data_IF_786550079427
#
_entry.id   IF_786550079427
#
_cell.length_a   1.000
_cell.length_b   1.000
_cell.length_c   1.000
_cell.angle_alpha   90.00
_cell.angle_beta   90.00
_cell.angle_gamma   90.00
#
_symmetry.space_group_name_H-M   'P 1'
#
loop_
_entity.id
_entity.type
_entity.pdbx_description
1 polymer ?
#
# COMPACT_ATOMS: atom_id res chain seq x y z
N UNK A 1 16.18 -1.31 22.34
CA UNK A 1 15.14 -0.62 21.17
C UNK A 1 14.74 -1.26 20.18
N UNK A 2 14.06 -2.20 20.38
CA UNK A 2 13.32 -2.92 19.19
C UNK A 2 12.39 -2.23 18.07
N UNK A 3 13.24 -2.15 17.18
CA UNK A 3 12.65 -1.37 15.59
C UNK A 3 11.74 -2.28 15.41
N UNK A 4 10.15 -2.13 15.66
CA UNK A 4 9.22 -3.32 14.95
C UNK A 4 9.12 -2.94 13.63
N UNK A 5 8.39 -3.79 12.64
CA UNK A 5 8.15 -3.95 11.07
C UNK A 5 6.58 -3.92 10.64
N UNK A 6 6.10 -3.49 10.02
CA UNK A 6 4.94 -3.77 9.31
C UNK A 6 3.54 -3.94 9.35
N UNK A 7 2.50 -3.30 8.39
CA UNK A 7 2.41 -3.00 7.09
C UNK A 7 1.44 -2.14 6.74
N UNK A 8 0.93 -1.30 5.59
CA UNK A 8 0.57 -0.37 5.07
C UNK A 8 0.37 -0.41 3.51
N UNK A 9 -0.87 -1.44 2.78
CA UNK A 9 -1.10 -1.33 2.04
C UNK A 9 -2.19 -0.44 1.46
N UNK A 10 -2.03 0.32 0.96
CA UNK A 10 -3.61 1.22 -0.21
C UNK A 10 -3.49 0.14 -1.23
N UNK A 11 -4.35 -0.11 -1.33
CA UNK A 11 -4.74 -0.72 -2.83
C UNK A 11 -5.56 0.56 -4.00
N UNK A 12 -4.51 0.51 -5.01
CA UNK A 12 -5.27 1.52 -5.96
C UNK A 12 -6.45 1.06 -6.92
N UNK A 13 -7.48 0.67 -6.07
CA UNK A 13 -8.46 0.67 -7.23
C UNK A 13 -9.34 1.28 -6.62
N UNK A 14 -9.87 2.23 -7.60
CA UNK A 14 -10.92 3.00 -7.28
C UNK A 14 -11.43 3.24 -8.39
N UNK A 15 -12.71 2.46 -8.46
CA UNK A 15 -14.14 1.99 -9.37
C UNK A 15 -15.18 3.20 -8.64
N UNK A 16 -14.74 3.75 -7.64
CA UNK A 16 -15.43 4.30 -6.90
C UNK A 16 -15.80 5.93 -7.70
N UNK A 17 -17.05 6.53 -8.51
CA UNK A 17 -16.63 7.96 -9.15
C UNK A 17 -16.23 8.84 -8.04
N UNK A 18 -15.37 9.26 -8.33
CA UNK A 18 -14.62 10.41 -7.46
C UNK A 18 -15.72 11.50 -6.88
N UNK A 19 -16.10 11.29 -5.56
CA UNK A 19 -16.81 12.54 -5.07
C UNK A 19 -15.94 13.76 -5.19
N UNK A 20 -16.96 14.91 -5.94
CA UNK A 20 -16.39 16.20 -6.36
C UNK A 20 -15.27 16.77 -5.92
N UNK A 21 -14.89 17.76 -6.21
CA UNK A 21 -13.83 19.04 -5.67
C UNK A 21 -14.20 19.17 -4.18
N UNK A 22 -13.46 19.12 -2.89
CA UNK A 22 -14.00 20.03 -1.53
C UNK A 22 -14.52 21.35 -1.77
N UNK A 23 -15.75 21.63 -1.90
CA UNK A 23 -16.23 22.89 -1.73
C UNK A 23 -15.98 23.61 -0.34
N UNK A 24 -16.20 22.80 0.68
CA UNK A 24 -15.83 23.69 2.36
C UNK A 24 -14.87 23.41 3.12
N UNK A 25 -14.11 22.25 3.24
CA UNK A 25 -13.84 21.21 4.10
C UNK A 25 -12.32 21.23 4.02
N UNK A 26 -10.94 21.30 5.34
CA UNK A 26 -10.13 21.24 5.46
C UNK A 26 -9.23 19.67 4.89
N UNK A 27 -9.11 19.92 3.51
CA UNK A 27 -8.32 18.82 3.35
C UNK A 27 -7.44 18.31 3.74
N UNK A 28 -6.83 18.28 4.74
CA UNK A 28 -6.11 17.77 5.71
C UNK A 28 -5.91 16.62 5.79
N UNK A 29 -4.74 15.52 5.58
CA UNK A 29 -4.78 14.53 5.90
C UNK A 29 -5.00 13.64 6.67
N UNK A 30 -6.35 14.42 7.78
CA UNK A 30 -6.61 14.08 8.94
C UNK A 30 -7.70 14.38 9.43
N UNK A 31 -8.50 15.05 8.86
CA UNK A 31 -9.74 16.01 9.17
C UNK A 31 -10.99 15.19 9.00
N UNK A 32 -11.93 14.50 9.03
CA UNK A 32 -13.41 14.26 9.08
C UNK A 32 -13.72 15.35 8.32
N UNK A 33 -13.28 16.52 8.06
CA UNK A 33 -13.57 17.45 7.11
C UNK A 33 -13.99 17.32 5.27
N UNK A 34 -12.85 16.49 4.63
CA UNK A 34 -12.84 16.25 3.78
C UNK A 34 -14.02 15.11 3.50
N UNK A 35 -14.50 15.30 2.94
CA UNK A 35 -15.47 13.70 2.60
C UNK A 35 -14.61 13.02 1.60
N UNK A 36 -13.65 12.58 0.77
CA UNK A 36 -12.84 12.51 0.26
C UNK A 36 -12.16 11.36 1.47
N UNK A 37 -11.50 12.32 2.25
CA UNK A 37 -10.14 11.51 3.74
C UNK A 37 -12.07 10.42 4.28
N UNK A 38 -13.16 11.08 4.82
CA UNK A 38 -14.13 10.40 4.92
C UNK A 38 -14.14 8.83 4.27
N UNK A 39 -14.62 8.87 3.43
CA UNK A 39 -14.43 7.86 2.32
C UNK A 39 -13.21 7.59 1.92
N UNK A 40 -12.32 7.78 2.11
CA UNK A 40 -10.75 6.98 2.28
C UNK A 40 -10.40 6.79 0.44
N UNK A 41 -10.74 7.91 -0.10
CA UNK A 41 -10.36 8.45 -1.23
C UNK A 41 -9.56 9.30 -1.60
N UNK A 42 -8.85 9.52 -2.71
CA UNK A 42 -7.86 10.91 -2.86
C UNK A 42 -8.56 12.01 -3.35
N UNK A 43 -8.38 12.96 -3.34
CA UNK A 43 -9.15 14.56 -4.02
C UNK A 43 -8.44 14.35 -5.92
N UNK A 44 -9.14 14.72 -6.29
CA UNK A 44 -8.67 14.60 -7.36
C UNK A 44 -7.59 16.09 -7.56
N UNK A 45 -6.68 15.32 -8.93
CA UNK A 45 -5.09 16.49 -8.99
C UNK A 45 -5.79 17.87 -9.18
N UNK A 46 -7.10 18.97 -9.55
CA UNK A 46 -7.11 20.24 -9.61
C UNK A 46 -8.36 20.13 -8.08
N UNK A 47 -7.83 19.48 -6.84
CA UNK A 47 -8.86 19.58 -5.90
C UNK A 47 -8.49 21.23 -5.71
N UNK A 48 -7.46 21.51 -4.94
CA UNK A 48 -6.54 22.79 -4.70
C UNK A 48 -5.51 22.70 -4.51
N UNK A 49 -4.59 23.62 -4.22
CA UNK A 49 -2.92 23.74 -3.93
C UNK A 49 -2.50 23.28 -2.60
N UNK A 50 -3.30 23.47 -1.64
CA UNK A 50 -3.50 23.13 -0.08
C UNK A 50 -4.01 21.86 0.12
N UNK A 51 -4.11 20.98 -0.86
CA UNK A 51 -5.06 19.48 -0.48
C UNK A 51 -3.99 18.83 0.21
N UNK A 52 -4.21 18.00 0.98
CA UNK A 52 -2.91 16.95 1.89
C UNK A 52 -3.29 15.68 1.55
N UNK A 53 -4.54 15.74 0.48
CA UNK A 53 -5.28 14.07 0.55
C UNK A 53 -5.33 13.94 -1.17
N UNK A 54 -3.63 13.91 -1.29
CA UNK A 54 -3.36 13.38 -2.77
C UNK A 54 -2.06 13.01 -2.66
N UNK A 55 -1.55 11.96 -1.18
CA UNK A 55 -0.14 11.42 -1.41
C UNK A 55 0.18 10.53 -2.08
N UNK A 56 -0.46 9.42 -2.32
CA UNK A 56 -0.74 8.12 -3.56
C UNK A 56 -0.19 8.84 -4.84
N UNK A 57 -1.14 9.89 -5.30
CA UNK A 57 -0.44 10.51 -6.42
C UNK A 57 0.57 11.31 -6.55
N UNK A 58 0.92 12.19 -5.70
CA UNK A 58 1.99 12.79 -5.75
C UNK A 58 3.39 11.73 -4.97
N UNK A 59 3.15 10.35 -5.00
CA UNK A 59 4.10 9.76 -4.44
C UNK A 59 4.80 10.07 -3.07
N UNK A 60 3.79 10.96 -2.59
CA UNK A 60 4.23 11.75 -0.96
C UNK A 60 4.46 9.72 -0.09
N UNK A 61 5.03 9.63 0.44
CA UNK A 61 4.97 8.33 1.37
C UNK A 61 6.56 8.51 2.11
N UNK A 62 6.24 7.64 3.43
CA UNK A 62 7.28 7.31 4.52
C UNK A 62 8.50 6.39 3.45
N UNK A 63 9.60 7.31 3.78
CA UNK A 63 11.22 6.24 3.57
C UNK A 63 11.38 5.14 4.28
N UNK A 64 11.59 4.37 3.23
CA UNK A 64 10.85 2.75 3.37
C UNK A 64 12.60 2.28 2.78
N UNK A 65 12.80 1.00 3.37
CA UNK A 65 14.17 0.14 2.87
C UNK A 65 13.57 -1.00 3.13
N UNK A 66 14.78 -2.04 2.55
CA UNK A 66 14.44 -3.69 2.43
C UNK A 66 15.62 -3.64 3.40
N UNK A 67 15.84 -4.77 4.10
CA UNK A 67 16.84 -5.54 5.07
C UNK A 67 16.84 -6.89 5.01
N UNK A 68 17.87 -7.69 4.92
CA UNK A 68 17.70 -9.17 4.53
C UNK A 68 17.91 -9.79 6.53
N UNK A 69 17.47 -10.75 6.65
CA UNK A 69 18.12 -11.44 8.07
C UNK A 69 18.05 -12.54 7.96
N UNK A 70 18.68 -13.52 8.51
CA UNK A 70 19.49 -14.85 8.35
C UNK A 70 18.21 -16.00 9.02
N UNK A 71 17.00 -15.17 9.76
CA UNK A 71 15.83 -16.14 10.51
C UNK A 71 14.25 -15.94 9.55
N UNK A 72 14.53 -14.68 8.66
CA UNK A 72 13.20 -14.31 8.48
C UNK A 72 13.47 -13.76 6.81
N UNK A 73 14.76 -13.47 6.11
CA UNK A 73 14.97 -13.37 4.42
C UNK A 73 14.38 -11.55 4.57
N UNK A 74 13.88 -11.19 3.78
CA UNK A 74 13.96 -9.86 3.47
C UNK A 74 12.77 -9.10 4.51
N UNK A 75 12.92 -8.38 4.63
CA UNK A 75 11.99 -7.55 5.74
C UNK A 75 11.57 -5.79 5.67
N UNK A 76 10.52 -5.26 5.13
CA UNK A 76 11.01 -3.70 5.13
C UNK A 76 10.70 -2.65 6.48
N UNK A 77 11.47 -1.75 6.32
CA UNK A 77 12.03 -1.04 7.19
C UNK A 77 11.54 0.35 7.25
N UNK A 78 11.77 1.27 8.24
CA UNK A 78 11.32 2.41 8.30
C UNK A 78 12.55 3.32 8.29
N UNK A 79 12.97 4.44 7.79
CA UNK A 79 13.92 5.05 7.53
C UNK A 79 14.01 6.26 8.30
N UNK A 80 12.88 6.50 8.74
CA UNK A 80 12.56 7.46 9.87
C UNK A 80 11.21 7.28 10.53
N UNK A 81 11.09 8.32 11.46
CA UNK A 81 10.16 8.15 12.55
C UNK A 81 8.75 8.59 11.82
N UNK A 82 7.63 7.38 11.94
CA UNK A 82 6.37 7.24 11.15
C UNK A 82 5.13 7.80 11.94
N UNK A 83 4.90 8.68 12.00
CA UNK A 83 3.86 9.05 13.22
C UNK A 83 2.60 7.92 13.18
N UNK A 84 1.76 8.08 13.87
CA UNK A 84 0.60 7.09 13.54
C UNK A 84 -0.26 7.86 12.39
N UNK A 85 -1.14 7.12 11.77
CA UNK A 85 -2.17 7.92 10.57
C UNK A 85 -0.96 8.12 9.21
N UNK A 86 0.31 8.32 9.22
CA UNK A 86 1.06 8.50 8.25
C UNK A 86 0.93 7.32 6.84
N UNK A 87 1.05 7.67 5.54
CA UNK A 87 0.99 6.35 5.12
C UNK A 87 2.45 6.45 4.97
N UNK A 88 2.79 5.23 4.96
CA UNK A 88 3.82 4.30 4.77
C UNK A 88 4.11 4.24 3.30
N UNK A 89 3.73 3.24 2.80
CA UNK A 89 3.22 3.14 0.89
C UNK A 89 2.52 2.36 0.54
N UNK A 90 2.12 2.32 -0.94
CA UNK A 90 0.76 1.83 -1.36
C UNK A 90 1.57 -0.10 -1.69
N UNK A 91 0.79 -1.08 -2.10
CA UNK A 91 0.90 -2.11 -2.50
C UNK A 91 0.81 -2.11 -3.99
N UNK A 92 2.19 -2.12 -4.73
CA UNK A 92 2.27 -2.03 -5.98
C UNK A 92 2.32 -3.24 -6.64
N UNK A 93 2.17 -3.84 -7.49
CA UNK A 93 2.44 -4.85 -8.24
C UNK A 93 1.08 -5.22 -9.66
N UNK A 94 1.44 -5.96 -10.93
CA UNK A 94 0.47 -6.36 -11.73
C UNK A 94 -0.64 -6.74 -10.88
N UNK A 95 -1.75 -6.34 -11.99
CA UNK A 95 -3.30 -6.65 -11.26
C UNK A 95 -4.09 -7.59 -12.43
N UNK A 96 -4.49 -8.96 -11.34
CA UNK A 96 -4.57 -9.99 -12.39
C UNK A 96 -6.36 -11.05 -11.48
N UNK A 97 -6.35 -11.67 -12.31
CA UNK A 97 -7.59 -12.53 -12.40
C UNK A 97 -7.46 -13.40 -11.17
N UNK A 98 -8.05 -14.18 -10.06
CA UNK A 98 -7.62 -15.51 -9.40
C UNK A 98 -7.27 -16.52 -10.50
N UNK A 99 -7.47 -17.08 -11.50
CA UNK A 99 -7.51 -17.47 -12.19
C UNK A 99 -5.75 -17.76 -12.94
N UNK A 100 -6.05 -16.50 -13.03
CA UNK A 100 -4.20 -16.08 -13.54
C UNK A 100 -2.71 -16.43 -13.05
N UNK A 101 -3.67 -15.77 -11.69
CA UNK A 101 -2.60 -15.66 -10.45
C UNK A 101 -2.66 -17.33 -9.69
N UNK A 102 -3.08 -18.30 -10.18
CA UNK A 102 -3.14 -20.16 -9.84
C UNK A 102 -1.91 -20.27 -11.10
N UNK A 103 -2.02 -19.81 -12.55
CA UNK A 103 -1.35 -19.93 -13.74
C UNK A 103 0.26 -19.59 -13.12
N UNK A 104 0.36 -18.37 -13.16
CA UNK A 104 1.94 -17.79 -12.75
C UNK A 104 2.16 -18.64 -11.24
N UNK A 105 1.55 -19.10 -10.53
CA UNK A 105 2.02 -19.63 -9.12
C UNK A 105 2.87 -20.78 -9.48
N UNK A 106 2.16 -21.59 -10.47
CA UNK A 106 2.63 -22.84 -11.12
C UNK A 106 4.27 -22.54 -11.79
N UNK A 107 4.13 -21.64 -12.26
CA UNK A 107 4.98 -21.57 -13.38
C UNK A 107 6.21 -20.90 -12.02
N UNK A 108 5.61 -20.22 -11.17
CA UNK A 108 6.67 -19.96 -10.17
C UNK A 108 7.40 -20.97 -9.05
N UNK A 109 6.80 -21.90 -8.99
CA UNK A 109 6.99 -23.13 -8.40
C UNK A 109 7.83 -23.92 -9.18
N UNK A 110 7.80 -23.76 -10.61
CA UNK A 110 8.53 -24.40 -11.94
C UNK A 110 9.91 -24.07 -12.26
N UNK A 111 10.02 -22.54 -11.74
CA UNK A 111 11.20 -21.66 -11.51
C UNK A 111 12.12 -21.73 -10.48
N UNK A 112 11.67 -22.23 -9.25
CA UNK A 112 12.32 -22.69 -7.90
C UNK A 112 12.06 -21.33 -7.41
N UNK A 113 11.11 -20.44 -7.79
CA UNK A 113 10.23 -19.24 -6.86
C UNK A 113 10.12 -19.99 -5.38
N UNK A 114 10.59 -19.35 -4.21
CA UNK A 114 9.91 -19.37 -2.84
C UNK A 114 9.10 -18.87 -2.29
N UNK A 115 9.13 -17.55 -2.34
CA UNK A 115 8.55 -16.23 -2.19
C UNK A 115 7.42 -16.04 -3.11
N UNK A 116 6.11 -16.04 -2.27
CA UNK A 116 4.98 -16.07 -3.53
C UNK A 116 4.13 -14.66 -2.43
N UNK A 117 3.86 -13.35 -3.42
CA UNK A 117 3.68 -11.94 -2.74
C UNK A 117 2.05 -11.62 -2.99
N UNK A 118 1.28 -12.35 -3.52
CA UNK A 118 0.04 -12.06 -4.37
C UNK A 118 -0.73 -11.74 -3.20
N UNK A 119 -1.74 -10.54 -3.35
CA UNK A 119 -2.68 -10.64 -2.04
C UNK A 119 -4.11 -9.80 -2.75
N UNK A 120 -4.79 -10.28 -1.88
CA UNK A 120 -6.42 -10.51 -2.64
C UNK A 120 -6.77 -8.99 -2.72
N UNK A 121 -7.44 -8.28 -3.83
CA UNK A 121 -7.74 -7.31 -3.71
C UNK A 121 -9.29 -7.29 -4.47
N UNK A 122 -10.43 -7.48 -3.76
CA UNK A 122 -11.62 -7.98 -4.29
C UNK A 122 -12.14 -9.03 -5.10
N UNK A 123 -12.33 -9.10 -6.35
CA UNK A 123 -12.07 -10.40 -7.08
C UNK A 123 -10.67 -10.29 -7.95
N UNK A 124 -10.01 -9.79 -8.06
CA UNK A 124 -8.36 -9.77 -8.20
C UNK A 124 -7.30 -9.77 -6.65
N UNK A 125 -6.21 -10.15 -7.72
CA UNK A 125 -5.04 -10.14 -7.07
C UNK A 125 -3.94 -9.35 -7.75
N UNK A 126 -2.94 -8.81 -6.52
CA UNK A 126 -2.12 -7.73 -6.66
C UNK A 126 -1.29 -8.74 -6.47
N UNK A 127 -0.19 -9.09 -7.45
CA UNK A 127 0.93 -10.54 -7.51
C UNK A 127 2.20 -9.45 -8.19
N UNK A 128 2.78 -8.61 -7.13
CA UNK A 128 4.59 -8.35 -7.16
C UNK A 128 5.54 -9.27 -7.25
N UNK A 129 5.43 -10.22 -7.03
CA UNK A 129 5.98 -11.63 -6.82
C UNK A 129 7.16 -11.19 -8.23
N UNK A 130 7.21 -11.12 -9.24
CA UNK A 130 8.00 -10.70 -10.37
C UNK A 130 8.21 -9.02 -10.52
N UNK A 131 7.39 -8.64 -10.13
CA UNK A 131 7.63 -6.63 -10.43
C UNK A 131 6.16 -6.36 -9.54
N UNK A 132 6.79 -5.34 -8.38
CA UNK A 132 6.26 -4.50 -8.02
C UNK A 132 7.67 -3.67 -6.89
N UNK A 133 6.67 -2.66 -5.61
CA UNK A 133 7.66 -2.18 -4.92
C UNK A 133 8.08 -2.51 -3.82
N UNK A 134 8.86 -1.83 -2.88
CA UNK A 134 9.45 -2.55 -1.27
C UNK A 134 8.26 -2.77 -0.64
N UNK A 135 7.20 -2.79 -1.17
CA UNK A 135 6.11 -3.07 -0.15
C UNK A 135 6.29 -4.69 -0.27
N UNK A 136 6.31 -5.04 -1.29
CA UNK A 136 6.09 -6.55 -1.10
C UNK A 136 7.14 -7.09 0.45
N UNK A 137 7.84 -6.36 0.41
CA UNK A 137 8.58 -7.04 1.41
C UNK A 137 8.43 -6.90 3.13
N UNK A 138 6.85 -7.17 2.94
CA UNK A 138 6.37 -6.62 3.89
C UNK A 138 5.64 -8.64 4.55
N UNK A 139 6.50 -8.68 5.91
CA UNK A 139 6.07 -10.12 6.92
C UNK A 139 5.14 -9.66 7.63
N UNK A 140 4.54 -10.89 7.93
CA UNK A 140 3.63 -10.76 9.10
C UNK A 140 4.01 -10.82 10.51
N UNK A 141 2.94 -10.51 10.90
CA UNK A 141 3.46 -9.95 12.38
C UNK A 141 2.18 -10.14 13.48
N UNK A 142 1.91 -11.10 14.57
CA UNK A 142 1.03 -11.33 15.59
C UNK A 142 0.84 -10.04 16.05
N UNK A 143 1.53 -9.25 16.23
CA UNK A 143 1.69 -7.56 16.93
C UNK A 143 2.03 -6.61 15.80
N UNK A 144 1.36 -6.36 15.25
CA UNK A 144 1.18 -5.57 13.85
C UNK A 144 1.62 -3.88 14.40
N UNK A 145 2.62 -3.36 13.64
CA UNK A 145 2.25 -1.73 13.85
C UNK A 145 1.96 -1.06 12.84
N UNK A 146 1.80 -1.58 11.50
CA UNK A 146 0.87 -0.55 10.63
C UNK A 146 -0.62 -1.96 10.11
N UNK A 147 -1.10 -1.11 9.48
CA UNK A 147 -2.79 -1.74 9.10
C UNK A 147 -3.07 -1.46 7.63
N UNK A 148 -2.94 -2.52 6.88
CA UNK A 148 -4.09 -2.48 5.42
C UNK A 148 -5.54 -1.73 5.45
N UNK A 149 -5.36 -1.07 4.51
CA UNK A 149 -6.46 0.00 4.10
C UNK A 149 -6.78 -0.28 2.42
N UNK A 150 -8.43 -0.67 2.14
CA UNK A 150 -8.74 -0.36 1.12
C UNK A 150 -9.78 0.77 0.93
#
# INVERSE_FOLDING_TARGET
METKYLLLLIFCFNWTPVIGRCEEVKCLSKDNGCVNVGTRQECPPDCRPSCQNQKIRKNEHAHIKVRTKADRGNGLYAKEFIKKGKLVTVYCGPVIRKKEYAVRRAGYIAENIVDFYGTRAGDYIIDPTKRGNLARFANHSCAPNMESHK
#
